data_IF_742037884587
#
_entry.id   IF_742037884587
#
_cell.length_a   1.000
_cell.length_b   1.000
_cell.length_c   1.000
_cell.angle_alpha   90.00
_cell.angle_beta   90.00
_cell.angle_gamma   90.00
#
_symmetry.space_group_name_H-M   'P 1'
#
loop_
_entity.id
_entity.type
_entity.pdbx_description
1 polymer ?
#
# COMPACT_ATOMS: atom_id res chain seq x y z
N UNK A 1 -2.56 6.76 6.49
CA UNK A 1 -3.05 7.58 5.48
C UNK A 1 -4.49 7.76 5.04
N UNK A 2 -5.33 7.18 5.27
CA UNK A 2 -6.62 7.67 4.83
C UNK A 2 -7.45 8.25 5.95
N UNK A 3 -6.88 8.32 7.23
CA UNK A 3 -7.21 9.20 8.75
C UNK A 3 -6.89 10.75 8.75
N UNK A 4 -5.59 10.97 8.06
CA UNK A 4 -5.02 12.66 8.03
C UNK A 4 -5.64 12.97 6.52
N UNK A 5 -5.80 11.90 5.58
CA UNK A 5 -6.29 12.83 4.33
C UNK A 5 -7.82 13.31 4.57
N UNK A 6 -8.29 12.10 5.93
CA UNK A 6 -9.86 12.72 6.36
C UNK A 6 -9.79 14.49 6.95
N UNK A 7 -8.63 14.51 7.38
CA UNK A 7 -8.87 16.03 8.22
C UNK A 7 -8.61 17.39 7.40
N UNK A 8 -7.39 16.36 6.26
CA UNK A 8 -7.83 17.80 5.43
C UNK A 8 -9.27 17.58 4.36
N UNK A 9 -9.58 17.16 4.46
CA UNK A 9 -11.53 16.91 4.16
C UNK A 9 -12.29 18.00 4.72
N UNK A 10 -11.88 17.44 6.44
CA UNK A 10 -12.96 18.02 7.36
C UNK A 10 -12.46 19.74 7.43
N UNK A 11 -11.06 19.99 7.22
CA UNK A 11 -10.14 21.46 7.44
C UNK A 11 -10.75 22.15 5.91
N UNK A 12 -10.84 21.98 5.19
CA UNK A 12 -11.52 22.64 4.00
C UNK A 12 -13.28 22.68 4.07
N UNK A 13 -13.70 21.94 4.92
CA UNK A 13 -14.98 22.00 5.34
C UNK A 13 -15.26 23.25 6.29
N UNK A 14 -14.58 23.31 7.14
CA UNK A 14 -14.88 24.02 8.79
C UNK A 14 -14.03 25.07 8.40
N UNK A 15 -13.31 25.45 6.84
CA UNK A 15 -12.80 26.67 6.16
C UNK A 15 -11.74 27.05 7.51
N UNK A 16 -11.31 26.02 8.15
CA UNK A 16 -9.62 25.73 8.71
C UNK A 16 -8.41 26.37 8.04
N UNK A 17 -8.86 26.13 7.27
CA UNK A 17 -7.60 25.82 5.51
C UNK A 17 -7.57 27.48 5.38
N UNK A 18 -8.63 28.49 5.22
CA UNK A 18 -8.33 29.15 4.52
C UNK A 18 -7.11 30.19 5.77
N UNK A 19 -7.32 30.03 7.17
CA UNK A 19 -6.32 30.69 7.58
C UNK A 19 -4.64 30.69 7.01
N UNK A 20 -4.49 29.04 5.93
CA UNK A 20 -3.12 29.02 5.64
C UNK A 20 -3.19 29.71 4.33
N UNK A 21 -4.51 30.07 3.71
CA UNK A 21 -4.68 30.87 2.71
C UNK A 21 -4.36 32.55 2.80
N UNK A 22 -4.56 32.76 3.90
CA UNK A 22 -4.52 34.56 4.30
C UNK A 22 -2.52 34.45 4.46
N UNK A 23 -2.23 33.79 4.51
CA UNK A 23 -0.86 33.95 4.78
C UNK A 23 0.03 33.88 3.14
N UNK A 24 1.22 34.54 3.11
CA UNK A 24 1.90 34.23 1.50
C UNK A 24 2.48 32.97 1.40
N UNK A 25 1.88 31.71 1.06
CA UNK A 25 2.06 30.16 0.99
C UNK A 25 1.31 29.66 -0.25
N UNK A 26 1.75 29.34 -1.07
CA UNK A 26 1.34 28.53 -2.51
C UNK A 26 0.52 27.88 -1.67
N UNK A 27 -1.18 27.47 -2.50
CA UNK A 27 -2.03 26.53 -1.86
C UNK A 27 -1.65 24.71 -2.28
N UNK A 28 -0.59 24.62 -3.21
CA UNK A 28 0.60 23.35 -2.91
C UNK A 28 0.89 23.03 -1.97
N UNK A 29 1.50 24.11 -1.12
CA UNK A 29 2.84 23.76 0.02
C UNK A 29 1.85 22.90 0.69
N UNK A 30 0.70 23.70 0.98
CA UNK A 30 -0.34 23.34 2.10
C UNK A 30 -0.60 22.02 1.44
N UNK A 31 -1.37 21.52 0.70
CA UNK A 31 -1.73 20.07 0.13
C UNK A 31 -0.38 19.37 0.34
N UNK A 32 0.66 19.89 0.31
CA UNK A 32 2.06 19.06 0.17
C UNK A 32 2.08 18.40 1.28
N UNK A 33 1.82 19.72 2.37
CA UNK A 33 2.19 19.17 3.94
C UNK A 33 0.76 17.97 4.41
N UNK A 34 -0.26 17.96 3.81
CA UNK A 34 -0.73 17.01 4.63
C UNK A 34 -0.45 15.74 3.58
N UNK A 35 -0.21 15.30 2.48
CA UNK A 35 0.68 14.24 2.06
C UNK A 35 1.62 14.02 2.40
N UNK A 36 2.57 14.99 3.02
CA UNK A 36 3.38 14.45 3.80
C UNK A 36 3.37 13.80 5.57
N UNK A 37 2.25 14.87 5.79
CA UNK A 37 2.47 14.37 7.09
C UNK A 37 1.09 12.55 7.35
N UNK A 38 0.59 12.08 6.00
CA UNK A 38 -0.25 11.43 5.90
C UNK A 38 1.09 10.55 5.56
N UNK A 39 2.24 10.73 5.04
CA UNK A 39 3.32 9.55 4.38
C UNK A 39 4.33 9.70 5.90
N UNK A 40 4.42 10.11 7.11
CA UNK A 40 4.90 10.46 7.84
C UNK A 40 4.51 9.16 9.01
N UNK A 41 3.01 9.86 9.30
CA UNK A 41 2.13 8.87 10.30
C UNK A 41 1.71 7.69 9.84
N UNK A 42 1.97 7.30 8.50
CA UNK A 42 1.85 5.85 8.15
C UNK A 42 2.77 5.06 8.14
N UNK A 43 4.40 6.17 7.74
CA UNK A 43 5.34 5.39 7.84
C UNK A 43 5.43 4.73 9.05
N UNK A 44 5.35 5.57 10.28
CA UNK A 44 5.40 5.51 11.51
C UNK A 44 4.58 3.93 12.40
N UNK A 45 3.47 3.77 11.78
CA UNK A 45 2.77 3.07 12.03
C UNK A 45 2.93 1.54 11.20
N UNK A 46 3.55 1.91 10.57
CA UNK A 46 3.55 0.41 9.73
C UNK A 46 5.23 0.20 10.42
N UNK A 47 5.97 0.95 10.80
CA UNK A 47 7.68 0.63 11.70
C UNK A 47 6.72 -0.02 12.71
N UNK A 48 6.12 0.92 13.69
CA UNK A 48 5.84 0.18 15.29
C UNK A 48 4.82 -1.43 15.02
N UNK A 49 4.23 -1.37 13.77
CA UNK A 49 3.59 -3.11 13.48
C UNK A 49 4.72 -3.81 13.25
N UNK A 50 5.82 -3.14 12.39
CA UNK A 50 6.46 -4.55 11.94
C UNK A 50 7.13 -4.74 13.14
N UNK A 51 7.69 -3.77 14.53
CA UNK A 51 8.66 -4.17 15.57
C UNK A 51 7.82 -4.71 16.54
N UNK A 52 6.47 -4.58 16.64
CA UNK A 52 5.54 -5.56 17.36
C UNK A 52 5.59 -7.01 16.81
N UNK A 53 5.73 -7.23 15.00
CA UNK A 53 5.78 -8.28 15.19
C UNK A 53 6.92 -8.89 15.00
N UNK A 54 8.19 -8.53 14.85
CA UNK A 54 9.31 -8.88 15.06
C UNK A 54 9.87 -9.30 16.37
N UNK A 55 9.22 -8.58 17.62
CA UNK A 55 9.36 -8.87 18.75
C UNK A 55 8.66 -10.46 19.18
N UNK A 56 7.28 -10.51 18.68
CA UNK A 56 6.66 -12.05 18.36
C UNK A 56 7.51 -12.96 18.57
N UNK A 57 7.79 -12.75 17.33
CA UNK A 57 8.77 -13.56 16.63
C UNK A 57 9.77 -14.48 17.39
N UNK A 58 10.53 -13.14 17.93
CA UNK A 58 11.48 -13.54 19.18
C UNK A 58 11.06 -14.32 20.24
N UNK A 59 9.92 -13.37 20.87
CA UNK A 59 9.95 -14.35 22.35
C UNK A 59 9.02 -15.82 21.75
N UNK A 60 8.55 -16.02 20.87
CA UNK A 60 8.12 -17.67 19.94
C UNK A 60 9.53 -18.76 19.80
N UNK A 61 10.43 -17.99 20.17
CA UNK A 61 11.72 -18.40 19.70
C UNK A 61 11.63 -18.60 18.51
N UNK A 62 11.37 -17.90 17.39
CA UNK A 62 11.85 -17.59 15.98
C UNK A 62 13.19 -17.17 15.49
N UNK A 63 13.76 -17.29 14.36
CA UNK A 63 14.56 -16.02 13.84
C UNK A 63 14.29 -15.15 13.55
N UNK A 64 15.06 -13.98 14.22
CA UNK A 64 14.96 -12.67 13.55
C UNK A 64 14.98 -12.62 12.11
N UNK A 65 14.77 -11.80 11.29
CA UNK A 65 15.10 -11.62 9.71
C UNK A 65 16.27 -10.65 10.02
N UNK A 66 17.16 -11.16 8.34
CA UNK A 66 18.22 -10.78 8.21
C UNK A 66 18.29 -9.84 7.81
N UNK A 67 19.24 -8.46 8.14
CA UNK A 67 19.19 -7.17 7.51
C UNK A 67 18.83 -7.03 6.33
N UNK A 68 19.56 -7.89 5.37
CA UNK A 68 18.99 -7.74 4.15
C UNK A 68 17.89 -7.43 3.74
N UNK A 69 16.94 -8.73 4.53
CA UNK A 69 15.29 -8.88 4.61
C UNK A 69 14.93 -7.99 5.20
N UNK A 70 15.04 -7.04 6.31
CA UNK A 70 14.97 -6.16 7.11
C UNK A 70 15.03 -5.11 5.86
N UNK A 71 15.38 -4.85 5.48
CA UNK A 71 15.70 -3.44 4.34
C UNK A 71 14.98 -3.91 3.73
N UNK A 72 14.55 -4.95 2.84
CA UNK A 72 13.75 -5.16 1.58
C UNK A 72 12.49 -4.93 2.55
N UNK A 73 11.78 -5.29 3.17
CA UNK A 73 10.82 -4.91 3.91
C UNK A 73 10.74 -3.33 3.82
N UNK A 74 11.25 -2.77 4.66
CA UNK A 74 11.30 -1.30 5.00
C UNK A 74 11.47 -0.52 3.73
N UNK A 75 11.82 -0.80 2.45
CA UNK A 75 12.15 -0.67 1.28
C UNK A 75 10.36 -0.36 0.59
N UNK A 76 9.76 -1.97 0.99
CA UNK A 76 8.52 -2.16 0.02
C UNK A 76 7.35 -1.76 1.38
N UNK A 77 7.51 -0.93 2.29
CA UNK A 77 6.35 -0.33 3.15
C UNK A 77 6.92 1.18 3.00
N UNK A 78 7.70 1.78 2.26
CA UNK A 78 8.03 3.03 1.55
C UNK A 78 7.58 3.15 0.55
N UNK A 79 7.69 2.20 -0.51
CA UNK A 79 6.78 2.15 -1.52
C UNK A 79 4.99 2.23 -1.49
N UNK A 80 5.19 1.14 -0.60
CA UNK A 80 3.28 1.26 -0.41
C UNK A 80 2.67 2.61 0.13
N UNK A 81 3.70 2.94 1.34
CA UNK A 81 2.80 4.26 2.16
C UNK A 81 2.89 5.18 0.95
N UNK A 82 3.75 5.31 0.11
CA UNK A 82 4.03 6.55 -0.72
C UNK A 82 2.72 6.38 -2.13
N UNK A 83 2.56 5.16 -2.64
CA UNK A 83 1.68 5.42 -3.21
C UNK A 83 0.02 5.36 -2.93
N UNK A 84 -0.14 4.56 -1.53
CA UNK A 84 -1.32 4.75 -1.73
C UNK A 84 -1.47 6.01 -0.26
N UNK A 85 -1.01 6.61 -0.13
CA UNK A 85 -0.89 8.33 0.44
C UNK A 85 -1.20 9.35 -0.74
N UNK A 86 -0.41 9.01 -1.83
CA UNK A 86 -1.21 9.75 -2.76
C UNK A 86 -2.28 9.89 -3.71
N UNK A 87 -2.60 8.27 -3.56
CA UNK A 87 -3.46 7.52 -4.25
C UNK A 87 -5.21 8.10 -3.45
N UNK A 88 -4.69 7.99 -1.90
CA UNK A 88 -6.18 8.51 -0.97
C UNK A 88 -6.62 9.98 -1.31
N UNK A 89 -4.89 10.50 -1.75
CA UNK A 89 -4.78 12.34 -1.90
C UNK A 89 -5.88 12.54 -2.89
N UNK A 90 -5.39 11.92 -4.32
CA UNK A 90 -6.24 11.87 -5.35
C UNK A 90 -7.29 11.60 -5.33
N UNK A 91 -8.01 10.59 -4.72
CA UNK A 91 -9.97 10.50 -4.30
C UNK A 91 -10.13 11.50 -3.99
N UNK A 92 -9.49 12.03 -2.44
CA UNK A 92 -10.08 12.80 -1.90
C UNK A 92 -10.86 14.10 -2.34
N UNK A 93 -9.46 14.57 -3.92
CA UNK A 93 -9.77 15.72 -4.55
C UNK A 93 -11.30 15.88 -5.12
N UNK A 94 -11.82 14.42 -5.44
CA UNK A 94 -12.88 13.87 -6.45
C UNK A 94 -13.84 14.40 -5.40
N UNK A 95 -14.12 14.35 -3.88
CA UNK A 95 -14.89 13.50 -2.71
C UNK A 95 -15.29 15.29 -2.34
N UNK A 96 -16.49 15.67 -1.87
CA UNK A 96 -17.04 17.01 -1.21
C UNK A 96 -17.70 16.80 0.09
N UNK A 97 -17.76 15.55 0.60
CA UNK A 97 -18.31 15.22 1.88
C UNK A 97 -17.26 14.07 2.83
N UNK A 98 -16.95 14.83 4.08
CA UNK A 98 -16.44 14.45 5.05
C UNK A 98 -17.26 12.66 5.53
N UNK A 99 -18.28 12.58 5.53
CA UNK A 99 -19.28 11.26 5.35
C UNK A 99 -18.79 10.26 4.39
N UNK A 100 -18.95 11.04 3.25
CA UNK A 100 -18.43 10.57 2.39
C UNK A 100 -16.96 9.94 1.91
N UNK A 101 -16.10 10.43 2.66
CA UNK A 101 -14.74 9.84 2.77
C UNK A 101 -14.69 8.44 3.72
N UNK A 102 -15.34 9.06 5.14
CA UNK A 102 -15.34 8.36 5.94
C UNK A 102 -15.89 6.83 6.04
N UNK A 103 -16.73 6.59 4.94
CA UNK A 103 -17.37 5.42 4.25
C UNK A 103 -16.92 5.00 3.40
N UNK A 104 -15.85 5.63 2.87
CA UNK A 104 -15.01 5.39 1.67
C UNK A 104 -14.35 4.38 1.89
N UNK A 105 -13.14 5.17 3.32
CA UNK A 105 -11.99 4.69 4.21
C UNK A 105 -11.96 3.54 5.00
N UNK A 106 -13.55 3.20 5.41
CA UNK A 106 -14.45 1.79 6.35
C UNK A 106 -14.05 1.22 5.18
N UNK A 107 -15.13 1.16 3.82
CA UNK A 107 -15.01 -0.29 2.93
C UNK A 107 -13.88 -0.29 2.49
N UNK A 108 -12.72 0.78 2.47
CA UNK A 108 -10.96 0.39 1.57
C UNK A 108 -10.43 -0.10 2.68
N UNK A 109 -10.77 -0.16 3.53
CA UNK A 109 -10.07 -1.11 5.21
C UNK A 109 -10.19 -2.27 5.24
N UNK A 110 -11.59 -3.03 4.73
CA UNK A 110 -12.08 -4.10 4.47
C UNK A 110 -11.85 -4.56 2.81
N UNK A 111 -11.58 -3.84 1.72
CA UNK A 111 -10.99 -3.99 0.86
C UNK A 111 -10.17 -4.44 0.43
N UNK A 112 -8.99 -3.80 1.41
CA UNK A 112 -7.65 -4.18 0.92
C UNK A 112 -7.19 -5.54 1.30
N UNK A 113 -7.74 -5.89 2.56
CA UNK A 113 -7.75 -6.70 3.20
C UNK A 113 -8.01 -8.26 1.93
N UNK A 114 -9.10 -8.24 1.47
CA UNK A 114 -9.17 -9.13 0.46
C UNK A 114 -8.53 -8.77 -0.88
N UNK A 115 -8.17 -7.78 -1.43
CA UNK A 115 -7.13 -7.17 -2.45
C UNK A 115 -6.18 -7.56 -2.36
N UNK A 116 -5.06 -7.77 -1.13
CA UNK A 116 -4.10 -7.96 -1.15
C UNK A 116 -3.53 -9.41 -0.71
N UNK A 117 -5.47 -10.25 -0.71
CA UNK A 117 -5.07 -11.78 -0.62
C UNK A 117 -4.71 -12.13 1.11
N UNK A 118 -5.04 -11.22 1.91
CA UNK A 118 -5.18 -11.14 3.38
C UNK A 118 -5.67 -12.04 3.81
N UNK A 119 -7.38 -11.89 3.64
CA UNK A 119 -8.21 -12.88 3.96
C UNK A 119 -8.69 -13.82 3.57
N UNK A 120 -8.35 -13.90 1.92
CA UNK A 120 -8.09 -15.37 1.09
C UNK A 120 -7.24 -15.88 0.74
N UNK A 121 -6.48 -16.68 0.34
CA UNK A 121 -5.40 -17.05 -0.11
C UNK A 121 -5.58 -17.22 -1.40
N UNK A 122 -4.47 -16.77 -2.35
CA UNK A 122 -5.39 -16.58 -4.24
C UNK A 122 -5.52 -17.83 -5.05
N UNK A 123 -5.45 -19.14 -4.35
CA UNK A 123 -5.62 -20.19 -4.86
C UNK A 123 -7.05 -20.19 -4.54
N UNK A 124 -8.05 -19.96 -3.26
CA UNK A 124 -9.75 -19.58 -3.03
C UNK A 124 -10.33 -19.11 -4.56
N UNK A 125 -9.60 -17.82 -5.05
CA UNK A 125 -9.97 -17.06 -5.87
C UNK A 125 -10.78 -17.64 -7.32
N UNK A 126 -11.02 -17.05 -7.65
CA UNK A 126 -11.59 -17.63 -9.33
C UNK A 126 -10.80 -16.90 -10.46
N UNK A 127 -10.31 -17.75 -11.08
CA UNK A 127 -9.87 -17.09 -11.86
C UNK A 127 -9.58 -15.58 -12.80
N UNK A 128 -11.10 -15.36 -12.87
CA UNK A 128 -11.23 -13.92 -13.23
C UNK A 128 -10.99 -12.89 -12.44
N UNK A 129 -11.62 -13.11 -10.49
CA UNK A 129 -11.41 -12.34 -9.90
C UNK A 129 -9.63 -12.13 -9.75
N UNK A 130 -8.98 -13.80 -9.64
CA UNK A 130 -7.14 -13.24 -9.66
C UNK A 130 -6.80 -12.49 -10.61
N UNK A 131 -7.09 -12.74 -11.71
CA UNK A 131 -6.75 -11.53 -12.92
C UNK A 131 -6.85 -10.34 -12.65
N UNK A 132 -7.68 -9.70 -12.37
CA UNK A 132 -8.34 -8.58 -11.68
C UNK A 132 -6.98 -8.37 -10.73
N UNK A 133 -7.41 -8.74 -9.31
CA UNK A 133 -5.99 -8.56 -8.36
C UNK A 133 -4.23 -8.29 -8.74
N UNK A 134 -4.34 -9.39 -10.05
CA UNK A 134 -2.92 -8.97 -10.57
C UNK A 134 -1.91 -8.01 -11.52
N UNK A 135 -3.27 -7.32 -11.87
CA UNK A 135 -3.75 -5.76 -12.29
C UNK A 135 -3.75 -4.80 -10.98
N UNK A 136 -4.13 -4.48 -10.05
CA UNK A 136 -4.14 -3.88 -8.97
C UNK A 136 -2.92 -3.99 -7.93
N UNK A 137 -2.04 -2.80 -7.34
CA UNK A 137 -0.98 -2.66 -6.73
C UNK A 137 -1.34 -3.39 -5.73
N UNK A 138 -2.19 -3.38 -5.04
CA UNK A 138 -2.69 -4.04 -3.83
C UNK A 138 -1.90 -5.41 -3.54
N UNK A 139 -2.33 -6.01 -4.33
CA UNK A 139 -1.67 -7.65 -4.24
C UNK A 139 0.18 -7.98 -4.61
N UNK A 140 0.48 -6.75 -5.32
CA UNK A 140 1.89 -6.72 -5.21
C UNK A 140 2.78 -6.12 -4.21
N UNK A 141 2.25 -5.22 -3.85
CA UNK A 141 2.68 -4.17 -2.35
C UNK A 141 2.40 -5.46 -1.28
N UNK A 142 1.22 -6.42 -1.09
CA UNK A 142 0.82 -7.53 -0.12
C UNK A 142 2.42 -8.53 -0.53
N UNK A 143 2.99 -8.94 -1.81
CA UNK A 143 3.62 -10.10 -2.08
C UNK A 143 4.73 -10.00 -1.88
N UNK A 144 6.04 -8.65 -1.90
CA UNK A 144 6.64 -8.46 -2.22
C UNK A 144 7.18 -8.19 -0.65
N UNK A 145 6.13 -7.58 0.77
CA UNK A 145 6.02 -7.79 1.69
C UNK A 145 6.44 -9.11 2.25
N UNK A 146 5.24 -10.22 2.54
CA UNK A 146 5.43 -11.34 2.40
C UNK A 146 6.69 -11.83 2.07
N UNK A 147 6.96 -11.63 0.86
CA UNK A 147 8.42 -12.24 0.06
C UNK A 147 9.39 -12.34 1.12
N UNK A 148 9.62 -11.22 1.40
CA UNK A 148 10.59 -10.65 2.57
C UNK A 148 10.39 -10.97 3.73
N UNK A 149 9.48 -11.38 3.98
CA UNK A 149 9.74 -11.74 5.58
C UNK A 149 9.55 -13.38 5.50
N UNK A 150 9.20 -14.00 5.07
CA UNK A 150 8.52 -15.14 4.81
C UNK A 150 9.92 -16.15 4.37
N UNK A 151 10.79 -15.81 3.35
CA UNK A 151 11.36 -16.07 2.52
C UNK A 151 12.21 -17.41 3.01
N UNK A 152 13.31 -16.69 4.07
CA UNK A 152 13.83 -17.95 5.43
C UNK A 152 13.43 -18.78 5.91
N UNK A 153 11.99 -18.55 6.19
CA UNK A 153 11.23 -19.70 6.70
C UNK A 153 10.96 -20.56 5.80
N UNK A 154 10.31 -20.48 4.83
CA UNK A 154 10.07 -20.98 3.49
C UNK A 154 11.54 -22.17 3.29
N UNK A 155 12.44 -21.04 2.93
CA UNK A 155 13.78 -22.05 2.62
C UNK A 155 13.72 -23.07 3.22
N UNK A 156 13.62 -23.01 4.71
CA UNK A 156 14.24 -23.93 6.06
C UNK A 156 12.55 -25.09 5.78
N UNK A 157 11.19 -24.25 5.83
CA UNK A 157 10.72 -25.69 6.28
C UNK A 157 10.59 -26.53 4.98
N UNK A 158 11.22 -26.23 3.96
CA UNK A 158 10.86 -26.88 2.43
C UNK A 158 12.28 -27.39 2.05
N UNK A 159 13.11 -27.19 2.77
CA UNK A 159 14.12 -27.73 3.12
C UNK A 159 13.92 -29.00 2.37
N UNK A 160 14.30 -29.66 1.69
CA UNK A 160 14.57 -31.62 1.10
C UNK A 160 12.99 -31.83 0.18
N UNK A 161 12.08 -30.73 0.05
CA UNK A 161 11.13 -31.15 -0.85
C UNK A 161 11.07 -30.92 -2.00
N UNK A 162 10.67 -31.42 -2.87
CA UNK A 162 10.28 -31.27 -4.14
C UNK A 162 10.08 -29.84 -4.67
N UNK A 163 10.86 -29.53 -5.57
CA UNK A 163 10.73 -27.85 -5.60
C UNK A 163 9.05 -27.30 -5.96
N UNK A 164 8.44 -28.01 -6.86
CA UNK A 164 7.16 -27.89 -6.94
C UNK A 164 6.12 -27.55 -6.22
N UNK A 165 6.02 -28.26 -4.63
CA UNK A 165 5.17 -27.88 -3.68
C UNK A 165 5.58 -27.03 -3.09
N UNK A 166 6.71 -26.41 -3.21
CA UNK A 166 7.27 -25.11 -2.57
C UNK A 166 6.58 -23.72 -3.38
N UNK A 167 6.72 -24.35 -4.54
CA UNK A 167 6.14 -23.24 -5.28
C UNK A 167 4.77 -23.13 -5.57
N UNK A 168 4.00 -23.88 -5.69
CA UNK A 168 2.60 -24.10 -5.33
C UNK A 168 2.21 -23.98 -4.30
N UNK A 169 2.84 -24.09 -2.95
CA UNK A 169 2.38 -23.32 -1.45
C UNK A 169 2.58 -21.64 -1.76
N UNK A 170 3.57 -21.35 -1.98
CA UNK A 170 3.73 -20.14 -2.49
C UNK A 170 2.71 -19.16 -3.54
N UNK A 171 2.89 -19.95 -3.99
CA UNK A 171 0.99 -19.09 -5.72
C UNK A 171 0.26 -19.37 -4.85
N UNK A 172 -0.30 -20.24 -3.84
CA UNK A 172 -1.88 -20.43 -3.18
C UNK A 172 -1.65 -19.26 -1.95
N UNK A 173 -0.71 -19.26 -1.46
CA UNK A 173 -1.05 -18.38 -0.73
C UNK A 173 -0.31 -16.62 -0.82
N UNK A 174 -0.20 -16.38 -2.33
CA UNK A 174 0.01 -15.16 -3.04
C UNK A 174 1.30 -14.64 -2.58
N UNK A 175 2.47 -15.53 -2.00
CA UNK A 175 3.78 -14.72 -1.48
C UNK A 175 4.50 -14.60 -3.38
N UNK A 176 4.06 -15.52 -4.33
CA UNK A 176 5.01 -15.04 -5.58
C UNK A 176 3.38 -14.98 -6.52
N UNK A 177 3.33 -14.22 -7.13
CA UNK A 177 2.60 -13.62 -8.37
C UNK A 177 2.68 -14.22 -9.75
N UNK A 178 1.95 -15.15 -10.70
CA UNK A 178 2.53 -15.58 -11.99
C UNK A 178 1.57 -14.99 -12.79
N UNK A 179 1.77 -14.21 -14.15
CA UNK A 179 1.43 -13.60 -15.11
C UNK A 179 1.98 -14.24 -16.24
N UNK A 180 0.77 -14.93 -17.03
CA UNK A 180 1.00 -15.62 -18.16
C UNK A 180 2.00 -17.00 -18.26
N UNK A 181 1.94 -17.64 -17.26
CA UNK A 181 2.46 -18.63 -17.06
C UNK A 181 4.29 -18.64 -16.53
N UNK A 182 4.94 -17.16 -16.28
CA UNK A 182 6.00 -17.13 -15.62
C UNK A 182 5.85 -16.35 -13.94
N UNK A 183 6.70 -16.23 -13.10
CA UNK A 183 6.82 -15.94 -11.62
C UNK A 183 6.84 -14.56 -12.19
N UNK A 184 6.78 -13.58 -11.22
CA UNK A 184 6.51 -12.18 -11.39
C UNK A 184 7.98 -11.71 -10.29
N UNK A 185 8.79 -11.55 -11.21
CA UNK A 185 10.04 -11.11 -10.51
C UNK A 185 9.60 -9.83 -9.22
N UNK A 186 10.31 -9.83 -8.01
CA UNK A 186 10.34 -8.63 -6.92
C UNK A 186 10.47 -7.16 -7.61
N UNK A 187 11.20 -7.07 -8.70
CA UNK A 187 11.17 -5.85 -9.85
C UNK A 187 10.55 -5.39 -10.69
N UNK A 188 10.08 -6.59 -11.20
CA UNK A 188 8.92 -6.41 -12.33
C UNK A 188 7.51 -5.89 -11.03
N UNK A 189 7.07 -6.64 -9.78
CA UNK A 189 6.41 -5.76 -9.09
C UNK A 189 6.26 -5.18 -8.89
N UNK A 190 7.57 -4.20 -8.29
CA UNK A 190 7.90 -2.75 -7.93
C UNK A 190 7.80 -2.05 -8.96
N UNK A 191 8.06 -2.43 -10.36
CA UNK A 191 7.86 -1.53 -11.70
C UNK A 191 5.96 -1.34 -12.05
N UNK A 192 5.60 -2.34 -11.73
CA UNK A 192 3.96 -2.40 -11.78
C UNK A 192 3.53 -1.20 -10.40
N UNK A 193 3.74 -1.21 -9.52
CA UNK A 193 3.85 -0.41 -8.00
C UNK A 193 3.64 1.51 -8.99
N UNK A 194 5.03 1.36 -9.45
CA UNK A 194 5.50 2.46 -9.67
C UNK A 194 5.22 3.26 -10.76
N UNK A 195 4.76 2.11 -11.72
CA UNK A 195 3.58 2.52 -12.72
C UNK A 195 2.32 2.95 -12.29
N UNK A 196 1.71 2.56 -11.48
CA UNK A 196 0.24 2.89 -10.91
C UNK A 196 0.53 4.44 -9.79
N UNK A 197 1.73 3.98 -9.26
CA UNK A 197 2.41 5.74 -8.75
C UNK A 197 2.53 6.90 -9.51
N UNK A 198 3.17 6.57 -10.98
CA UNK A 198 3.04 7.55 -12.11
C UNK A 198 1.67 8.06 -12.31
N UNK A 199 0.58 6.72 -12.58
CA UNK A 199 -0.52 7.41 -13.04
C UNK A 199 -1.53 7.97 -11.87
N UNK A 200 -1.15 8.13 -10.25
CA UNK A 200 -1.56 8.53 -9.17
C UNK A 200 -1.70 10.00 -9.10
N UNK A 201 -0.03 10.08 -9.71
CA UNK A 201 0.73 11.68 -9.88
C UNK A 201 -0.15 12.13 -11.04
N UNK A 202 -0.10 11.30 -11.85
CA UNK A 202 -0.72 12.13 -12.95
C UNK A 202 -1.99 12.63 -13.21
N UNK A 203 -2.58 11.80 -12.16
CA UNK A 203 -3.81 12.28 -11.98
C UNK A 203 -4.49 13.44 -10.75
N UNK A 204 -3.63 13.12 -9.62
CA UNK A 204 -3.83 14.06 -9.04
C UNK A 204 -3.17 15.51 -9.76
N UNK A 205 -2.49 15.64 -10.32
CA UNK A 205 -1.86 16.80 -11.54
C UNK A 205 -3.24 17.44 -12.41
N UNK A 206 -3.60 16.27 -12.88
CA UNK A 206 -4.95 16.73 -14.21
C UNK A 206 -5.88 17.33 -13.45
N UNK A 207 -6.09 16.64 -11.91
CA UNK A 207 -7.59 17.11 -11.24
C UNK A 207 -7.38 18.61 -10.87
N UNK A 208 -5.63 18.75 -9.87
CA UNK A 208 -5.56 19.91 -9.74
C UNK A 208 -5.71 21.03 -10.46
N UNK A 209 -5.17 20.81 -11.76
CA UNK A 209 -5.32 22.08 -12.88
C UNK A 209 -6.61 22.21 -13.43
N UNK A 210 -7.44 21.08 -13.44
CA UNK A 210 -8.57 21.33 -13.70
C UNK A 210 -9.66 22.42 -12.48
N UNK A 211 -9.19 22.16 -11.42
CA UNK A 211 -9.64 22.74 -10.34
C UNK A 211 -9.40 24.87 -10.55
N UNK A 212 -7.90 25.03 -10.89
CA UNK A 212 -7.29 26.10 -10.82
C UNK A 212 -8.26 26.80 -12.11
N UNK A 213 -8.53 26.08 -13.14
CA UNK A 213 -9.36 26.71 -14.44
C UNK A 213 -10.84 27.01 -14.24
N UNK A 214 -11.27 26.36 -13.22
CA UNK A 214 -12.57 26.42 -12.93
C UNK A 214 -13.14 27.40 -11.91
N UNK A 215 -12.26 28.00 -11.13
CA UNK A 215 -12.28 29.69 -10.67
C UNK A 215 -11.58 30.76 -10.71
#
# INVERSE_FOLDING_TARGET
STSVIGIYIDDIKSHAIDCFYSAPIKRSIVSLSYIAAAMMISMMMCLATLGVFLAFIVLDGGEMLSLTSLLKVIVGIALNVVLFSIGAYGISLGLRSSKGWSTLASISGTLVGFLGGVYLPMGFLPKGVASVLKFLPFLHGASILRKSCVQAALDKTFAGCPSEIATNYQEYVGITVKSGGHVLSTAAQAGIMTLWLVAALAAVFAISRRKHLNR
#
